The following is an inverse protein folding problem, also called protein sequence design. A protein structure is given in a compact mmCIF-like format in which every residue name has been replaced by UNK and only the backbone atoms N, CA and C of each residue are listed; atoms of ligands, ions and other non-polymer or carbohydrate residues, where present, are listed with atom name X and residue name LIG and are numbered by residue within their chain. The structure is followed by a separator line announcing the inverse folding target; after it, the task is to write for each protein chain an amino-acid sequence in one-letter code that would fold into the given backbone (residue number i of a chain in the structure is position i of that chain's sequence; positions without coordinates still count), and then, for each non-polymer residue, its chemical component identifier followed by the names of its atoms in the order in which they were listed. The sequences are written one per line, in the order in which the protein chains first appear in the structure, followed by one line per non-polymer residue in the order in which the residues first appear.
data_IF_254120565125
#
_entry.id   IF_254120565125
#
_cell.length_a   1.000
_cell.length_b   1.000
_cell.length_c   1.000
_cell.angle_alpha   90.00
_cell.angle_beta   90.00
_cell.angle_gamma   90.00
#
_symmetry.space_group_name_H-M   'P 1'
#
loop_
_entity.id
_entity.type
_entity.pdbx_description
1 polymer ?
#
# COMPACT_ATOMS: atom_id res chain seq x y z
N UNK A 1 26.31 -3.81 13.75
CA UNK A 1 25.82 -2.67 13.85
C UNK A 1 26.84 -1.34 14.16
N UNK A 2 27.05 -0.79 12.73
CA UNK A 2 28.06 0.66 13.12
C UNK A 2 27.33 1.50 14.52
N UNK A 3 28.37 2.57 14.65
CA UNK A 3 28.33 3.81 15.48
C UNK A 3 27.13 4.46 15.52
N UNK A 4 26.94 4.67 13.97
CA UNK A 4 26.08 6.04 13.33
C UNK A 4 24.70 4.84 13.58
N UNK A 5 24.36 3.94 13.31
CA UNK A 5 22.95 3.03 13.51
C UNK A 5 23.16 2.80 15.32
N UNK A 6 23.65 2.92 16.19
CA UNK A 6 23.74 2.76 17.45
C UNK A 6 22.97 3.77 18.14
N UNK A 7 23.73 5.30 17.67
CA UNK A 7 23.56 6.79 18.11
C UNK A 7 22.24 6.98 17.54
N UNK A 8 21.28 6.15 16.41
CA UNK A 8 20.12 6.50 16.06
C UNK A 8 20.40 8.00 14.70
N UNK A 9 21.74 7.96 14.10
CA UNK A 9 21.81 9.04 12.68
C UNK A 9 21.72 7.96 11.65
N UNK A 10 21.63 6.66 11.72
CA UNK A 10 21.49 5.75 10.39
C UNK A 10 20.53 4.81 10.80
N UNK A 11 19.23 4.14 9.85
CA UNK A 11 18.53 3.16 9.51
C UNK A 11 19.15 1.89 10.26
N UNK A 12 18.59 0.99 11.12
CA UNK A 12 19.27 0.28 11.52
C UNK A 12 19.39 -1.16 10.30
N UNK A 13 18.24 -1.14 9.59
CA UNK A 13 17.91 -2.33 8.62
C UNK A 13 16.91 -1.10 7.86
N UNK A 14 16.56 -2.31 6.25
CA UNK A 14 15.70 -1.82 5.31
C UNK A 14 14.31 -1.35 5.48
N UNK A 15 14.23 -2.16 6.35
CA UNK A 15 12.78 -2.16 7.07
C UNK A 15 12.11 -0.56 8.53
N UNK A 16 13.66 -0.34 8.32
CA UNK A 16 12.85 0.65 9.67
C UNK A 16 13.02 2.38 8.58
N UNK A 17 12.26 3.12 8.92
CA UNK A 17 12.47 4.63 8.12
C UNK A 17 14.12 4.81 7.67
N UNK A 18 14.21 5.65 6.89
CA UNK A 18 15.79 6.51 6.77
C UNK A 18 15.59 7.94 7.63
N UNK A 19 17.02 7.98 8.23
CA UNK A 19 16.74 9.26 8.89
C UNK A 19 16.83 10.81 8.06
N UNK A 20 16.97 11.54 8.34
CA UNK A 20 17.08 12.87 7.38
C UNK A 20 18.64 12.77 6.68
N UNK A 21 19.64 12.24 8.16
CA UNK A 21 20.94 12.01 7.76
C UNK A 21 20.80 10.89 6.52
N UNK A 22 20.47 10.05 6.53
CA UNK A 22 20.58 8.46 5.72
C UNK A 22 19.92 9.43 4.27
N UNK A 23 18.54 9.46 4.15
CA UNK A 23 18.05 10.60 2.77
C UNK A 23 19.04 11.48 2.59
N UNK A 24 20.08 12.47 2.73
CA UNK A 24 20.82 13.35 2.79
C UNK A 24 22.48 12.61 2.19
N UNK A 25 22.78 11.64 2.76
CA UNK A 25 23.94 11.40 2.72
C UNK A 25 23.75 10.10 1.43
N UNK A 26 22.73 9.32 1.41
CA UNK A 26 21.91 8.42 0.36
C UNK A 26 21.78 8.89 -1.11
N UNK A 27 21.06 10.16 -1.28
CA UNK A 27 21.01 10.97 -2.21
C UNK A 27 20.45 12.41 -1.84
N UNK A 28 21.18 13.45 -2.16
CA UNK A 28 20.38 15.02 -2.30
C UNK A 28 19.68 15.34 -2.78
N UNK A 29 19.78 14.57 -4.39
CA UNK A 29 18.70 15.21 -5.29
C UNK A 29 17.72 14.54 -5.27
N UNK A 30 17.85 13.63 -4.58
CA UNK A 30 16.62 12.36 -4.71
C UNK A 30 15.59 12.58 -3.29
N UNK A 31 16.26 13.29 -1.67
CA UNK A 31 15.64 13.74 -0.98
C UNK A 31 14.88 15.26 -1.15
N UNK A 32 15.64 15.98 -2.46
CA UNK A 32 14.95 17.29 -2.63
C UNK A 32 13.70 16.93 -3.20
N UNK A 33 13.82 16.14 -4.20
CA UNK A 33 12.66 15.76 -5.18
C UNK A 33 11.67 14.84 -4.59
N UNK A 34 11.91 14.52 -3.77
CA UNK A 34 11.36 13.63 -2.52
C UNK A 34 10.16 14.93 -2.02
N UNK A 35 10.74 16.16 -1.25
CA UNK A 35 10.10 17.25 -0.92
C UNK A 35 9.39 17.79 -1.51
N UNK A 36 10.42 17.87 -2.81
CA UNK A 36 9.39 19.10 -3.83
C UNK A 36 7.90 18.22 -4.02
N UNK A 37 7.69 16.82 -4.20
CA UNK A 37 7.11 15.87 -4.52
C UNK A 37 5.61 16.07 -3.83
N UNK A 38 6.40 15.82 -2.35
CA UNK A 38 4.79 16.05 -1.20
C UNK A 38 4.33 17.32 -1.07
N UNK A 39 5.08 18.84 -1.82
CA UNK A 39 4.93 19.61 -1.87
C UNK A 39 3.86 20.61 -2.75
N UNK A 40 4.14 19.82 -3.90
CA UNK A 40 2.97 19.63 -4.98
C UNK A 40 2.08 18.49 -4.78
N UNK A 41 1.71 17.66 -3.99
CA UNK A 41 0.87 16.78 -3.81
C UNK A 41 0.05 17.68 -2.83
N UNK A 42 0.57 18.04 -1.66
CA UNK A 42 -0.35 18.96 -0.72
C UNK A 42 -0.72 20.28 -1.32
N UNK A 43 -0.33 21.10 -2.37
CA UNK A 43 -0.50 21.79 -3.31
C UNK A 43 -1.95 21.36 -4.07
N UNK A 44 -2.07 20.29 -4.80
CA UNK A 44 -3.42 19.57 -5.45
C UNK A 44 -4.39 19.11 -4.78
N UNK A 45 -4.03 18.94 -3.81
CA UNK A 45 -5.23 18.85 -2.69
C UNK A 45 -5.84 17.12 -3.05
N UNK A 46 -7.09 16.76 -2.37
CA UNK A 46 -7.37 15.37 -3.01
C UNK A 46 -7.32 15.02 -3.81
N UNK A 47 -7.02 13.59 -4.05
CA UNK A 47 -7.12 13.04 -5.90
C UNK A 47 -8.63 12.75 -6.21
N UNK A 48 -9.39 12.58 -5.08
CA UNK A 48 -10.73 12.53 -5.98
C UNK A 48 -11.95 13.32 -5.03
N UNK A 49 -13.39 13.38 -5.39
CA UNK A 49 -14.16 13.57 -4.29
C UNK A 49 -15.06 12.56 -4.24
N UNK A 50 -15.90 12.57 -3.03
CA UNK A 50 -16.96 11.31 -3.37
C UNK A 50 -18.15 12.66 -4.32
N UNK A 51 -18.99 12.08 -5.12
CA UNK A 51 -20.11 12.09 -5.86
C UNK A 51 -20.64 13.04 -5.75
N UNK A 52 -20.93 14.60 -5.79
CA UNK A 52 -21.85 15.93 -5.47
C UNK A 52 -22.98 14.89 -4.80
N UNK A 53 -23.63 14.02 -5.84
CA UNK A 53 -25.00 13.54 -5.50
C UNK A 53 -25.50 12.31 -5.25
N UNK A 54 -24.61 12.04 -4.86
CA UNK A 54 -24.87 10.78 -3.90
C UNK A 54 -24.20 10.40 -2.60
N UNK A 55 -24.48 9.61 -1.48
CA UNK A 55 -23.53 9.72 -0.90
C UNK A 55 -22.52 8.48 -0.30
N UNK A 56 -21.12 9.13 0.05
CA UNK A 56 -20.25 8.62 0.06
C UNK A 56 -20.58 7.53 0.93
N UNK A 57 -19.64 6.82 0.31
CA UNK A 57 -19.18 5.36 0.86
C UNK A 57 -18.04 5.43 1.74
N UNK A 58 -17.91 5.28 3.14
CA UNK A 58 -17.05 5.11 4.25
C UNK A 58 -16.08 3.87 3.79
N UNK A 59 -15.19 3.81 3.79
CA UNK A 59 -14.14 2.67 3.39
C UNK A 59 -13.47 2.60 4.75
N UNK A 60 -13.26 1.40 5.53
CA UNK A 60 -12.26 1.62 6.64
C UNK A 60 -11.14 0.34 6.82
N UNK A 61 -9.76 0.93 6.55
CA UNK A 61 -8.88 0.24 6.16
C UNK A 61 -7.95 -0.14 7.28
N UNK A 62 -7.63 -1.41 7.44
CA UNK A 62 -6.89 -2.40 8.35
C UNK A 62 -5.52 -3.16 7.75
N UNK A 63 -4.43 -3.52 8.25
CA UNK A 63 -4.19 -4.31 7.78
C UNK A 63 -2.65 -4.43 8.84
N UNK A 64 -1.90 -6.05 8.69
CA UNK A 64 -0.67 -5.91 9.71
C UNK A 64 -1.05 -6.10 11.32
N UNK A 65 -2.38 -6.80 11.89
CA UNK A 65 -2.99 -7.35 13.07
C UNK A 65 -1.92 -8.27 14.06
N UNK A 66 -1.64 -9.25 13.01
CA UNK A 66 -0.38 -10.23 13.79
C UNK A 66 -1.09 -10.68 15.17
N UNK A 67 -2.53 -11.24 14.74
CA UNK A 67 -3.25 -11.93 16.32
C UNK A 67 -3.68 -10.89 17.28
N UNK A 68 -3.23 -9.89 16.89
CA UNK A 68 -3.67 -8.66 18.00
C UNK A 68 -5.27 -8.50 17.44
N UNK A 69 -6.20 -7.39 18.02
CA UNK A 69 -7.28 -6.53 17.73
C UNK A 69 -6.63 -5.19 17.97
N UNK A 70 -7.58 -4.31 17.33
CA UNK A 70 -7.84 -2.45 16.86
C UNK A 70 -9.00 -2.40 16.73
N UNK A 71 -9.15 -0.75 17.81
CA UNK A 71 -10.76 0.04 17.19
C UNK A 71 -10.48 -0.33 16.32
N UNK A 72 -11.75 -0.43 15.77
CA UNK A 72 -12.26 -0.04 14.39
C UNK A 72 -13.45 0.68 14.12
N UNK A 73 -13.07 1.79 13.79
CA UNK A 73 -14.57 2.62 13.53
C UNK A 73 -15.46 2.04 12.50
N UNK A 74 -16.71 2.98 12.99
CA UNK A 74 -18.03 1.98 12.10
C UNK A 74 -17.72 2.99 10.36
N UNK A 75 -17.95 1.69 9.60
CA UNK A 75 -18.14 2.40 7.92
C UNK A 75 -19.05 1.10 7.45
N UNK A 76 -18.96 1.16 6.26
CA UNK A 76 -19.82 0.86 4.89
C UNK A 76 -18.65 -0.45 4.77
N UNK A 77 -17.94 -0.68 4.59
CA UNK A 77 -17.20 -1.65 4.29
C UNK A 77 -15.87 -1.44 5.11
N UNK A 78 -14.99 -2.79 5.91
CA UNK A 78 -14.17 -3.33 6.08
C UNK A 78 -13.03 -3.54 5.54
N UNK A 79 -11.71 -3.22 5.28
CA UNK A 79 -11.30 -4.25 4.46
C UNK A 79 -9.81 -4.65 5.59
N UNK A 80 -9.43 -5.73 5.65
CA UNK A 80 -7.94 -5.78 6.26
C UNK A 80 -7.08 -6.84 4.93
N UNK A 81 -6.08 -5.76 4.53
CA UNK A 81 -4.82 -5.75 3.60
C UNK A 81 -3.74 -6.85 3.72
N UNK A 82 -3.99 -8.17 4.54
CA UNK A 82 -3.21 -9.05 4.87
C UNK A 82 -2.67 -8.98 6.26
N UNK A 83 -1.76 -9.74 6.80
CA UNK A 83 -1.12 -10.27 7.91
C UNK A 83 -1.93 -10.63 9.05
N UNK A 84 -2.98 -11.05 9.19
CA UNK A 84 -4.13 -11.02 10.29
C UNK A 84 -2.97 -11.75 11.40
N UNK A 85 -2.34 -12.91 10.83
CA UNK A 85 -1.50 -13.52 11.94
C UNK A 85 -0.05 -13.72 12.32
N UNK A 86 0.26 -13.95 12.93
CA UNK A 86 1.93 -14.16 13.00
C UNK A 86 2.67 -15.64 12.65
N UNK A 87 2.04 -16.65 12.90
CA UNK A 87 2.27 -18.16 12.65
C UNK A 87 1.36 -18.73 11.43
N UNK A 88 0.22 -18.04 11.29
CA UNK A 88 -0.71 -18.93 9.93
C UNK A 88 -1.21 -19.82 9.99
N UNK A 89 -1.56 -20.28 11.76
CA UNK A 89 -2.57 -21.58 11.52
C UNK A 89 -3.75 -21.43 11.64
N UNK A 90 -4.36 -22.36 11.13
CA UNK A 90 -6.19 -22.19 11.14
C UNK A 90 -6.44 -21.99 12.23
N UNK A 91 -6.39 -22.51 13.09
CA UNK A 91 -6.34 -21.45 14.86
C UNK A 91 -6.40 -20.18 14.98
N UNK A 92 -5.41 -19.38 14.67
CA UNK A 92 -5.39 -18.35 14.82
C UNK A 92 -5.51 -17.65 13.58
N UNK A 93 -5.81 -17.81 12.41
CA UNK A 93 -6.34 -17.11 11.29
C UNK A 93 -8.23 -17.02 11.97
N UNK A 94 -8.51 -18.83 12.30
CA UNK A 94 -10.18 -18.06 12.66
C UNK A 94 -10.37 -17.42 14.09
N UNK A 95 -9.29 -16.88 14.74
CA UNK A 95 -9.50 -16.25 16.25
C UNK A 95 -9.85 -14.52 15.07
N UNK A 96 -8.88 -14.24 14.50
CA UNK A 96 -8.91 -12.80 13.97
C UNK A 96 -10.25 -13.08 13.30
N UNK A 97 -10.62 -13.95 12.48
CA UNK A 97 -12.13 -13.57 11.21
C UNK A 97 -13.07 -14.00 12.34
N UNK A 98 -12.74 -14.11 13.70
CA UNK A 98 -13.66 -14.23 14.53
C UNK A 98 -14.25 -12.99 14.57
N UNK A 99 -13.17 -12.12 15.27
CA UNK A 99 -13.09 -10.66 15.70
C UNK A 99 -13.61 -9.78 14.57
N UNK A 100 -13.20 -10.20 13.51
CA UNK A 100 -13.48 -9.33 11.68
C UNK A 100 -14.94 -9.53 11.82
N UNK A 101 -15.74 -10.79 12.50
CA UNK A 101 -17.28 -10.84 11.84
C UNK A 101 -17.85 -10.25 13.14
N UNK A 102 -17.59 -9.84 14.29
CA UNK A 102 -18.08 -9.22 15.07
C UNK A 102 -18.18 -7.59 14.24
N UNK A 103 -17.64 -7.29 13.84
CA UNK A 103 -17.33 -5.60 12.92
C UNK A 103 -19.06 -5.50 12.62
N UNK A 104 -19.36 -4.16 12.41
CA UNK A 104 -20.81 -3.66 12.41
C UNK A 104 -21.12 -3.55 11.00
N UNK A 105 -19.75 -3.64 10.12
CA UNK A 105 -19.72 -3.17 8.80
C UNK A 105 -20.58 -4.57 7.89
N UNK A 106 -21.23 -3.70 6.73
CA UNK A 106 -22.34 -4.84 6.27
C UNK A 106 -21.76 -5.60 5.29
N UNK A 107 -19.92 -5.08 4.39
CA UNK A 107 -19.63 -5.60 3.66
C UNK A 107 -17.65 -6.01 4.60
N UNK A 108 -17.21 -6.93 4.43
CA UNK A 108 -16.36 -7.34 5.02
C UNK A 108 -15.34 -7.79 4.16
N UNK A 109 -13.84 -7.44 3.59
CA UNK A 109 -13.33 -7.77 2.84
C UNK A 109 -11.95 -8.54 3.12
N UNK A 110 -11.43 -9.33 3.09
CA UNK A 110 -10.14 -10.11 3.88
C UNK A 110 -9.24 -10.16 2.47
N UNK A 111 -8.06 -10.18 2.21
CA UNK A 111 -7.09 -10.57 1.72
C UNK A 111 -6.16 -10.84 2.63
N UNK A 112 -5.28 -11.74 2.25
CA UNK A 112 -4.08 -12.47 3.40
C UNK A 112 -2.56 -11.83 3.13
N UNK A 113 -1.81 -11.88 4.22
CA UNK A 113 -0.62 -11.99 4.00
C UNK A 113 0.36 -12.79 3.99
N UNK A 114 1.74 -12.36 4.25
CA UNK A 114 2.70 -13.22 3.91
C UNK A 114 2.93 -14.11 5.52
N UNK A 115 2.21 -13.66 6.52
CA UNK A 115 1.91 -14.92 7.65
C UNK A 115 1.01 -15.08 7.81
N UNK A 116 0.10 -15.39 6.99
CA UNK A 116 -1.13 -15.90 6.89
C UNK A 116 -1.14 -17.12 5.59
N UNK A 117 -0.24 -18.82 6.29
CA UNK A 117 0.39 -19.34 5.71
C UNK A 117 -1.03 -20.54 5.38
N UNK A 118 -1.46 -20.67 6.16
CA UNK A 118 -3.02 -21.75 5.67
C UNK A 118 -3.52 -21.20 4.72
N UNK A 119 -3.43 -20.32 4.06
CA UNK A 119 -3.94 -19.89 2.89
C UNK A 119 -3.44 -20.45 1.55
N UNK A 120 -2.21 -20.23 1.66
CA UNK A 120 -0.87 -20.39 0.91
C UNK A 120 -0.69 -22.05 1.43
N UNK A 121 -1.10 -23.71 0.14
CA UNK A 121 -0.72 -24.12 0.04
C UNK A 121 0.44 -25.02 0.00
N UNK A 122 1.51 -24.17 -0.43
CA UNK A 122 3.21 -24.39 -0.44
C UNK A 122 3.68 -24.16 1.18
N UNK A 123 2.83 -23.41 2.00
CA UNK A 123 3.24 -22.78 2.88
C UNK A 123 2.40 -22.65 4.23
N UNK A 124 1.06 -23.90 3.89
CA UNK A 124 0.34 -24.46 5.05
C UNK A 124 1.41 -24.99 6.09
N UNK A 125 0.81 -24.76 7.56
CA UNK A 125 1.38 -25.50 8.36
C UNK A 125 1.18 -27.28 7.99
N UNK A 126 1.96 -28.03 8.31
CA UNK A 126 1.95 -30.06 7.80
C UNK A 126 0.85 -30.22 8.81
N UNK A 127 0.33 -29.56 10.46
CA UNK A 127 -0.49 -30.00 10.91
C UNK A 127 -2.00 -29.42 10.55
N UNK A 128 -2.17 -28.83 9.98
CA UNK A 128 -3.20 -27.88 9.56
C UNK A 128 -3.80 -28.78 8.05
N UNK A 129 -2.85 -29.12 7.65
CA UNK A 129 -2.83 -29.99 5.88
C UNK A 129 -3.42 -31.27 6.02
N UNK A 130 -2.48 -31.89 7.42
CA UNK A 130 -3.09 -33.20 7.68
C UNK A 130 -4.02 -33.35 8.62
N UNK A 131 -4.56 -32.04 9.45
CA UNK A 131 -6.05 -32.12 9.72
C UNK A 131 -7.04 -32.00 9.15
N UNK A 132 -6.87 -31.22 7.80
CA UNK A 132 -8.06 -31.04 6.75
C UNK A 132 -8.90 -29.78 7.38
N UNK A 133 -8.59 -29.49 8.63
CA UNK A 133 -9.35 -28.19 9.17
C UNK A 133 -9.29 -26.73 7.96
N UNK A 134 -10.19 -25.98 8.38
CA UNK A 134 -10.70 -24.92 7.11
C UNK A 134 -10.89 -23.97 7.97
N UNK A 135 -10.32 -22.89 7.90
CA UNK A 135 -11.31 -21.48 8.48
C UNK A 135 -12.51 -21.31 8.08
N UNK A 136 -13.66 -20.90 9.11
CA UNK A 136 -15.00 -20.51 8.60
C UNK A 136 -14.78 -19.43 7.65
N UNK A 137 -14.74 -19.10 6.71
CA UNK A 137 -15.07 -17.65 6.17
C UNK A 137 -16.24 -16.74 6.34
N UNK A 138 -17.69 -17.34 6.62
CA UNK A 138 -18.79 -17.10 6.59
C UNK A 138 -19.11 -15.43 6.87
N UNK A 139 -19.75 -14.83 6.46
CA UNK A 139 -20.15 -13.07 6.61
C UNK A 139 -18.70 -12.51 6.30
N UNK A 140 -17.57 -13.09 5.81
CA UNK A 140 -16.17 -12.49 5.39
C UNK A 140 -16.22 -12.51 3.81
N UNK A 141 -15.73 -11.54 3.04
CA UNK A 141 -15.36 -11.40 1.58
C UNK A 141 -13.77 -12.12 1.46
N UNK A 142 -13.73 -12.91 1.20
CA UNK A 142 -12.04 -13.61 0.65
C UNK A 142 -11.73 -13.17 -0.39
N UNK A 143 -10.72 -12.45 -1.18
CA UNK A 143 -9.99 -12.37 -2.38
C UNK A 143 -8.59 -12.71 -2.31
N UNK A 144 -8.41 -14.01 -3.32
CA UNK A 144 -7.37 -14.40 -3.72
C UNK A 144 -6.88 -14.30 -5.53
N UNK A 145 -6.44 -13.55 -5.72
CA UNK A 145 -6.18 -12.81 -7.08
C UNK A 145 -8.00 -13.02 -7.88
N UNK A 146 -9.21 -12.26 -6.80
CA UNK A 146 -10.30 -12.65 -7.21
C UNK A 146 -11.08 -10.49 -7.28
N UNK A 147 -12.56 -10.84 -7.78
CA UNK A 147 -13.17 -10.03 -7.98
C UNK A 147 -14.55 -10.19 -7.28
N UNK A 148 -14.66 -8.87 -5.97
CA UNK A 148 -16.53 -9.06 -5.92
C UNK A 148 -16.60 -7.79 -6.48
N UNK A 149 -18.18 -7.82 -6.41
CA UNK A 149 -18.74 -6.58 -7.02
C UNK A 149 -19.88 -6.49 -5.43
N UNK A 150 -20.13 -5.38 -5.50
CA UNK A 150 -20.80 -5.18 -3.83
C UNK A 150 -21.65 -3.43 -3.94
N UNK A 151 -23.07 -3.90 -3.67
CA UNK A 151 -24.05 -2.86 -3.66
C UNK A 151 -23.98 -2.17 -2.68
N UNK A 152 -23.46 -0.42 -2.23
CA UNK A 152 -23.49 0.03 -1.23
C UNK A 152 -23.87 1.34 -1.13
N UNK A 153 -24.78 1.57 -0.41
CA UNK A 153 -25.67 2.90 -0.84
C UNK A 153 -26.18 3.36 -2.32
N UNK A 154 -26.54 2.41 -2.94
CA UNK A 154 -26.96 1.93 -4.23
C UNK A 154 -26.11 2.26 -5.42
N UNK A 155 -24.87 2.36 -4.91
CA UNK A 155 -23.76 2.37 -6.09
C UNK A 155 -23.18 1.26 -6.07
N UNK A 156 -22.60 0.77 -7.33
CA UNK A 156 -21.46 -0.44 -7.19
C UNK A 156 -20.44 -0.03 -7.20
N UNK A 157 -19.59 -1.25 -6.17
CA UNK A 157 -18.47 -1.27 -6.30
C UNK A 157 -17.55 -2.32 -6.55
N UNK A 158 -16.66 -2.10 -7.33
CA UNK A 158 -15.57 -3.52 -7.39
C UNK A 158 -14.90 -3.23 -7.25
N UNK A 159 -13.79 -4.25 -6.16
CA UNK A 159 -13.36 -4.66 -4.95
C UNK A 159 -12.57 -6.15 -5.93
N UNK A 160 -11.34 -5.86 -6.11
CA UNK A 160 -9.71 -6.60 -6.56
C UNK A 160 -9.21 -7.05 -5.03
N UNK A 161 -9.02 -8.32 -5.07
CA UNK A 161 -7.97 -8.38 -4.01
C UNK A 161 -6.65 -9.60 -4.45
N UNK A 162 -5.35 -9.38 -4.14
CA UNK A 162 -4.07 -9.72 -4.83
C UNK A 162 -2.96 -10.36 -3.22
N UNK A 163 -2.98 -11.48 -2.46
CA UNK A 163 -2.44 -11.36 -1.53
C UNK A 163 -0.51 -11.57 -1.75
N UNK A 164 -0.37 -12.03 -3.40
CA UNK A 164 0.99 -11.90 -3.76
C UNK A 164 2.19 -11.19 -3.80
N UNK A 165 3.09 -11.57 -3.03
CA UNK A 165 4.24 -10.54 -2.33
C UNK A 165 5.49 -11.04 -3.02
N UNK A 166 6.59 -10.57 -3.63
CA UNK A 166 8.22 -10.92 -3.67
C UNK A 166 8.57 -11.49 -2.21
N UNK A 167 9.24 -12.84 -3.21
CA UNK A 167 10.20 -13.32 -2.08
C UNK A 167 10.93 -12.04 -1.22
N UNK A 168 10.44 -12.39 0.34
CA UNK A 168 11.33 -11.56 1.33
C UNK A 168 11.69 -12.18 2.33
N UNK A 169 11.61 -13.59 2.25
CA UNK A 169 11.72 -14.65 3.72
C UNK A 169 12.00 -15.82 3.47
N UNK A 170 11.59 -16.89 4.36
CA UNK A 170 11.64 -17.69 4.25
C UNK A 170 10.51 -18.43 3.85
N UNK A 171 10.82 -19.89 3.33
CA UNK A 171 9.32 -20.68 2.54
C UNK A 171 8.08 -20.87 3.30
N UNK A 172 7.92 -20.89 4.74
CA UNK A 172 6.78 -20.69 5.15
C UNK A 172 6.31 -19.54 5.25
N UNK A 173 6.59 -18.42 4.97
CA UNK A 173 5.74 -17.13 4.18
C UNK A 173 4.82 -17.59 2.79
N UNK A 174 3.81 -16.99 3.19
CA UNK A 174 2.91 -17.52 1.91
C UNK A 174 2.99 -16.37 0.93
N UNK A 175 2.48 -16.78 -0.07
CA UNK A 175 2.38 -16.00 -1.74
C UNK A 175 3.55 -15.63 -2.20
N UNK A 176 4.21 -15.96 -1.79
CA UNK A 176 5.89 -15.75 -2.35
C UNK A 176 5.84 -15.86 -3.77
N UNK A 177 6.57 -15.03 -4.58
CA UNK A 177 6.79 -15.28 -5.93
C UNK A 177 8.45 -14.91 -6.13
N UNK A 178 9.13 -15.70 -7.09
CA UNK A 178 10.12 -15.56 -7.39
C UNK A 178 10.42 -13.80 -8.42
N UNK A 179 11.26 -13.19 -8.57
CA UNK A 179 11.40 -11.81 -9.44
C UNK A 179 11.28 -11.80 -10.78
N UNK A 180 11.64 -13.11 -11.31
CA UNK A 180 11.61 -13.54 -12.87
C UNK A 180 10.50 -14.08 -12.81
N UNK A 181 10.07 -14.57 -12.54
CA UNK A 181 8.25 -15.06 -12.46
C UNK A 181 7.10 -14.38 -11.59
N UNK A 182 6.84 -13.14 -12.20
CA UNK A 182 6.33 -12.16 -11.50
C UNK A 182 4.57 -12.59 -11.66
N UNK A 183 3.47 -12.66 -11.20
CA UNK A 183 1.41 -13.24 -11.43
C UNK A 183 1.30 -11.40 -12.09
N UNK A 184 2.14 -10.59 -11.96
CA UNK A 184 1.19 -9.08 -12.23
C UNK A 184 0.60 -8.84 -13.65
N UNK A 185 1.26 -9.67 -14.24
CA UNK A 185 0.78 -9.21 -16.47
C UNK A 185 -0.59 -9.21 -16.33
N UNK A 186 -1.52 -8.22 -16.43
CA UNK A 186 -2.95 -8.10 -16.88
C UNK A 186 -3.74 -8.80 -16.01
N UNK A 187 -3.19 -8.87 -14.50
CA UNK A 187 -3.76 -9.37 -13.14
C UNK A 187 -4.87 -8.54 -12.94
N UNK A 188 -5.23 -7.62 -12.34
CA UNK A 188 -6.13 -6.72 -12.26
C UNK A 188 -7.12 -6.41 -13.22
N UNK A 189 -8.47 -6.29 -13.04
CA UNK A 189 -9.36 -5.83 -13.97
C UNK A 189 -9.24 -4.09 -14.23
N UNK A 190 -9.56 -3.88 -15.06
CA UNK A 190 -9.68 -2.47 -15.74
C UNK A 190 -10.92 -1.59 -14.41
N UNK A 191 -12.04 -2.40 -14.21
CA UNK A 191 -13.05 -2.06 -13.48
C UNK A 191 -12.98 -1.73 -12.42
N UNK A 192 -11.58 -2.25 -11.50
CA UNK A 192 -11.35 -2.21 -10.25
C UNK A 192 -11.56 -0.91 -9.36
N UNK A 193 -12.22 -0.38 -8.75
CA UNK A 193 -12.25 0.78 -8.09
C UNK A 193 -11.90 0.67 -6.97
N UNK A 194 -11.47 -0.18 -6.35
CA UNK A 194 -10.68 -0.31 -4.72
C UNK A 194 -9.57 -1.56 -5.13
N UNK A 195 -8.94 -1.38 -5.04
CA UNK A 195 -7.92 -2.66 -5.24
C UNK A 195 -7.17 -2.89 -3.92
N UNK A 196 -6.85 -4.06 -3.13
CA UNK A 196 -6.54 -4.52 -2.20
C UNK A 196 -5.29 -5.34 -2.41
N UNK A 197 -3.50 -5.11 -1.86
CA UNK A 197 -2.88 -6.01 -2.04
C UNK A 197 -2.44 -6.67 -0.70
N UNK A 198 -1.57 -7.04 -0.70
CA UNK A 198 -0.59 -6.84 0.37
C UNK A 198 0.47 -6.31 0.88
N UNK A 199 1.36 -6.36 -0.07
CA UNK A 199 2.49 -5.77 -0.53
C UNK A 199 2.26 -4.49 -0.88
N UNK A 200 2.81 -3.21 -1.20
CA UNK A 200 2.69 -1.75 -1.41
C UNK A 200 3.44 -2.11 -2.71
N UNK A 201 2.56 -0.85 -4.25
CA UNK A 201 3.41 -0.60 -5.17
C UNK A 201 4.82 0.18 -4.60
N UNK A 202 5.89 0.17 -5.75
CA UNK A 202 6.96 0.76 -5.74
C UNK A 202 6.83 2.41 -5.22
N UNK A 203 7.69 3.00 -4.16
CA UNK A 203 7.63 4.50 -4.49
C UNK A 203 6.40 4.79 -3.68
N UNK A 204 5.26 4.15 -3.16
CA UNK A 204 4.84 4.59 -2.70
C UNK A 204 4.25 4.20 -1.13
N UNK A 205 4.59 4.81 -0.47
CA UNK A 205 4.43 4.30 1.43
C UNK A 205 5.28 2.97 1.80
N UNK A 206 6.24 3.16 0.98
CA UNK A 206 6.53 1.28 0.77
C UNK A 206 8.47 1.31 1.29
N UNK A 207 9.33 2.37 1.79
CA UNK A 207 9.96 2.63 2.33
C UNK A 207 11.87 2.31 1.31
N UNK A 208 10.81 1.79 0.07
CA UNK A 208 11.77 1.28 -0.96
C UNK A 208 11.17 0.04 -1.09
N UNK A 209 10.42 -0.48 -0.56
CA UNK A 209 10.55 -2.50 -0.67
C UNK A 209 9.45 -2.69 -1.60
N UNK A 210 8.81 -1.50 -1.94
CA UNK A 210 7.49 -1.79 -3.09
C UNK A 210 7.63 -2.57 -4.07
N UNK A 211 6.58 -3.31 -4.60
CA UNK A 211 6.86 -4.02 -5.85
C UNK A 211 6.58 -2.88 -6.92
N UNK A 212 7.45 -3.45 -8.04
CA UNK A 212 7.67 -2.38 -9.54
C UNK A 212 6.59 -2.85 -10.33
N UNK A 213 6.45 -4.18 -10.24
CA UNK A 213 5.27 -5.05 -11.45
C UNK A 213 3.71 -4.75 -10.76
N UNK A 214 3.49 -4.61 -9.66
CA UNK A 214 2.51 -3.63 -8.88
C UNK A 214 1.71 -2.57 -9.53
N UNK A 215 3.14 -1.54 -9.58
CA UNK A 215 3.32 -0.58 -9.52
C UNK A 215 2.84 -0.01 -10.97
N UNK A 216 3.56 -1.08 -12.60
CA UNK A 216 2.69 -0.88 -13.34
C UNK A 216 0.83 -1.18 -13.56
N UNK A 217 0.23 -2.10 -13.10
CA UNK A 217 -0.76 -2.73 -13.05
C UNK A 217 -1.55 -1.40 -12.21
N UNK A 218 -1.28 -0.45 -11.45
CA UNK A 218 -1.54 0.50 -10.82
C UNK A 218 -1.91 1.46 -11.95
N UNK A 219 -0.54 1.68 -12.55
CA UNK A 219 -0.56 2.45 -13.63
C UNK A 219 -1.56 2.48 -14.93
N UNK A 220 -2.18 1.06 -15.13
CA UNK A 220 -2.47 0.62 -16.11
C UNK A 220 -4.20 0.54 -15.56
N UNK A 221 -4.61 0.36 -14.47
CA UNK A 221 -5.86 -0.01 -13.80
C UNK A 221 -6.45 1.36 -13.49
N UNK A 222 -5.42 2.28 -12.64
CA UNK A 222 -5.67 3.79 -11.95
C UNK A 222 -7.08 3.51 -10.80
N UNK A 223 -7.04 2.63 -9.74
CA UNK A 223 -8.05 2.44 -8.92
C UNK A 223 -8.12 3.57 -8.18
N UNK A 224 -9.57 4.02 -7.69
CA UNK A 224 -9.59 4.99 -7.20
C UNK A 224 -9.16 5.20 -5.43
N UNK A 225 -9.34 3.83 -5.02
CA UNK A 225 -8.09 3.44 -3.68
C UNK A 225 -7.71 2.27 -4.13
N UNK A 226 -6.22 2.25 -3.35
CA UNK A 226 -5.12 1.37 -3.53
C UNK A 226 -5.11 0.61 -1.75
N UNK A 227 -5.49 -0.13 -1.17
CA UNK A 227 -5.00 -0.42 0.42
C UNK A 227 -4.06 -1.82 0.55
N UNK A 228 -3.37 -1.41 0.97
CA UNK A 228 -2.06 -2.95 1.44
C UNK A 228 -1.18 -2.82 2.50
N UNK A 229 -0.18 -2.97 3.10
CA UNK A 229 -0.21 -3.09 4.43
C UNK A 229 1.45 -3.41 4.44
N UNK A 230 1.95 -4.41 4.93
CA UNK A 230 3.40 -5.38 5.10
C UNK A 230 4.64 -4.08 5.48
N UNK A 231 4.77 -3.18 5.13
CA UNK A 231 5.68 -2.27 5.50
C UNK A 231 5.17 -1.39 6.51
N UNK A 232 5.45 -1.59 7.89
CA UNK A 232 4.82 -1.43 9.10
C UNK A 232 4.61 0.16 9.31
N UNK A 233 6.44 0.33 9.08
CA UNK A 233 6.59 1.78 8.92
C UNK A 233 6.52 2.78 8.27
N UNK A 234 6.02 2.88 6.92
CA UNK A 234 5.54 3.46 6.11
C UNK A 234 3.63 3.67 6.06
N UNK A 235 3.37 3.33 7.30
CA UNK A 235 1.93 3.68 7.47
C UNK A 235 1.19 5.34 7.18
N UNK A 236 -0.09 5.01 6.55
CA UNK A 236 -0.66 6.33 5.89
C UNK A 236 -0.86 6.61 4.85
N UNK A 237 -1.43 7.69 3.81
CA UNK A 237 -2.19 7.38 3.22
C UNK A 237 -1.61 8.77 2.19
N UNK A 238 -1.58 8.38 0.62
CA UNK A 238 -0.85 9.46 -0.05
C UNK A 238 -1.85 9.30 -1.52
N UNK A 239 -1.61 10.92 -2.14
CA UNK A 239 -2.36 10.84 -3.44
C UNK A 239 -1.28 10.66 -4.11
N UNK A 240 -1.64 9.72 -5.15
CA UNK A 240 -1.52 9.74 -6.70
C UNK A 240 -2.01 10.64 -8.01
N UNK A 241 -1.47 10.64 -8.80
CA UNK A 241 -2.24 11.30 -10.27
C UNK A 241 -1.28 11.04 -11.13
N UNK A 242 -1.72 10.52 -11.82
CA UNK A 242 -1.24 9.56 -13.12
C UNK A 242 -0.86 10.38 -14.45
N UNK A 243 0.13 11.49 -14.03
CA UNK A 243 0.43 12.66 -15.41
C UNK A 243 2.02 12.05 -15.31
N UNK A 244 2.16 13.08 -16.68
CA UNK A 244 3.86 13.13 -16.53
C UNK A 244 4.66 13.89 -15.09
N UNK A 245 4.30 14.41 -14.33
CA UNK A 245 5.21 14.41 -12.91
C UNK A 245 5.21 13.55 -12.02
N UNK A 246 3.60 12.28 -12.07
CA UNK A 246 4.37 11.40 -11.23
C UNK A 246 5.01 10.65 -11.65
N UNK A 247 4.89 10.34 -13.17
CA UNK A 247 5.90 9.30 -14.03
C UNK A 247 7.25 9.73 -13.70
N UNK A 248 7.49 10.78 -13.82
CA UNK A 248 8.99 11.65 -13.57
C UNK A 248 9.76 11.26 -12.16
N UNK A 249 8.84 11.76 -11.49
CA UNK A 249 8.76 11.57 -9.94
C UNK A 249 9.51 9.75 -9.74
N UNK A 250 8.51 9.16 -10.19
CA UNK A 250 9.13 7.50 -10.26
C UNK A 250 9.90 6.94 -10.54
N UNK A 251 10.50 7.48 -11.98
CA UNK A 251 11.68 7.66 -12.55
C UNK A 251 12.76 8.24 -11.94
N UNK A 252 12.62 9.56 -11.25
CA UNK A 252 13.73 9.75 -10.38
C UNK A 252 14.03 9.03 -9.11
N UNK A 253 12.97 8.28 -8.86
CA UNK A 253 13.20 7.66 -7.31
C UNK A 253 13.92 6.22 -7.86
N UNK A 254 13.36 6.14 -9.14
CA UNK A 254 14.57 4.78 -9.42
C UNK A 254 15.57 4.53 -9.58
N UNK A 255 16.02 5.90 -10.01
CA UNK A 255 17.45 5.68 -10.43
C UNK A 255 18.53 5.29 -9.14
N UNK A 256 19.51 5.28 -9.49
CA UNK A 256 20.77 4.90 -8.61
C UNK A 256 21.05 5.83 -7.68
N UNK A 257 20.99 5.85 -6.27
CA UNK A 257 21.50 6.82 -5.80
C UNK A 257 23.15 7.28 -5.51
N UNK A 258 23.60 8.60 -6.04
CA UNK A 258 24.83 8.61 -6.22
C UNK A 258 25.83 9.08 -4.96
N UNK A 259 25.37 9.65 -3.68
CA UNK A 259 25.75 10.13 -2.83
C UNK A 259 25.66 11.46 -2.88
N UNK A 260 26.37 12.16 -2.07
CA UNK A 260 26.02 13.86 -1.76
C UNK A 260 27.34 14.83 -2.68
N UNK A 261 28.08 14.00 -3.32
CA UNK A 261 29.39 14.65 -4.02
C UNK A 261 28.57 14.30 -5.61
N UNK A 262 28.04 12.87 -6.18
CA UNK A 262 28.43 12.67 -7.30
C UNK A 262 26.77 13.27 -8.00
N UNK A 263 25.79 13.25 -7.11
CA UNK A 263 24.11 14.08 -7.10
C UNK A 263 24.36 15.34 -8.15
N UNK A 264 25.68 16.28 -7.74
CA UNK A 264 25.32 17.43 -8.09
C UNK A 264 26.45 17.81 -8.95
N UNK A 265 26.78 16.47 -9.63
CA UNK A 265 27.89 16.45 -10.91
C UNK A 265 26.52 16.20 -12.04
N UNK A 266 26.76 17.34 -12.97
CA UNK A 266 25.80 17.42 -14.15
C UNK A 266 25.64 15.55 -14.84
N UNK A 267 24.06 15.39 -15.00
CA UNK A 267 24.28 14.13 -15.90
C UNK A 267 22.78 13.96 -16.25
N UNK A 268 22.58 12.90 -16.64
CA UNK A 268 21.34 12.89 -17.58
C UNK A 268 20.19 12.90 -16.94
N UNK A 269 20.56 12.77 -15.30
CA UNK A 269 19.02 13.06 -14.19
C UNK A 269 18.70 14.10 -14.60
N UNK A 270 20.01 15.29 -14.39
CA UNK A 270 19.36 16.55 -14.28
C UNK A 270 18.11 17.40 -15.56
N UNK A 271 18.13 16.14 -16.19
CA UNK A 271 16.71 17.06 -17.35
C UNK A 271 15.78 16.43 -17.11
N UNK A 272 15.90 15.26 -16.31
CA UNK A 272 14.82 14.48 -15.52
C UNK A 272 14.01 15.04 -14.38
N UNK A 273 14.81 16.49 -13.69
CA UNK A 273 14.64 16.82 -12.43
C UNK A 273 14.44 18.20 -12.88
N UNK A 274 14.80 19.08 -14.21
CA UNK A 274 14.55 20.17 -14.26
C UNK A 274 13.05 19.90 -15.29
N UNK A 275 12.73 18.74 -15.62
CA UNK A 275 11.34 18.49 -16.38
C UNK A 275 10.43 18.18 -15.28
N UNK A 276 10.65 17.66 -13.99
CA UNK A 276 10.10 17.51 -12.82
C UNK A 276 9.65 18.61 -12.14
N UNK A 277 10.72 19.43 -12.08
CA UNK A 277 10.55 20.69 -11.35
C UNK A 277 9.12 21.28 -12.07
N UNK A 278 9.34 21.55 -13.58
CA UNK A 278 8.43 22.10 -14.68
C UNK A 278 7.13 21.85 -14.48
N UNK A 279 7.17 20.14 -14.30
CA UNK A 279 6.03 19.45 -14.36
C UNK A 279 4.87 19.75 -13.25
N UNK A 280 5.93 19.76 -11.66
CA UNK A 280 5.21 19.83 -10.66
C UNK A 280 4.43 21.55 -10.56
N UNK A 281 5.02 22.40 -11.43
CA UNK A 281 4.36 23.66 -11.21
C UNK A 281 3.36 23.48 -12.18
N UNK A 282 3.46 23.34 -13.06
CA UNK A 282 2.57 23.24 -14.04
C UNK A 282 1.34 22.38 -13.62
N UNK A 283 1.50 21.55 -12.78
CA UNK A 283 0.28 20.53 -12.63
C UNK A 283 -0.31 21.76 -11.44
N UNK A 284 0.30 21.80 -10.74
CA UNK A 284 -0.55 23.22 -9.80
C UNK A 284 -1.26 24.20 -10.26
N UNK A 285 -0.37 25.26 -11.23
CA UNK A 285 -1.31 25.84 -12.22
C UNK A 285 -2.80 25.14 -12.95
N UNK A 286 -2.46 24.19 -13.31
CA UNK A 286 -3.48 23.53 -14.22
C UNK A 286 -4.31 23.38 -13.48
N UNK A 287 -4.46 23.10 -11.96
CA UNK A 287 -5.05 22.56 -10.79
C UNK A 287 -6.17 23.67 -10.55
N UNK A 288 -5.64 24.87 -10.44
CA UNK A 288 -6.42 25.87 -9.58
C UNK A 288 -6.33 26.71 -10.86
N UNK A 289 -5.61 27.11 -12.18
CA UNK A 289 -6.32 27.61 -13.17
C UNK A 289 -7.43 27.17 -13.93
N UNK A 290 -7.11 25.74 -14.35
CA UNK A 290 -8.11 25.82 -15.38
C UNK A 290 -9.07 24.59 -15.20
N UNK A 291 -8.76 23.60 -14.07
CA UNK A 291 -9.49 22.37 -13.38
C UNK A 291 -10.56 23.10 -12.74
N UNK A 292 -10.14 23.33 -11.56
CA UNK A 292 -10.87 24.17 -10.14
C UNK A 292 -10.75 22.68 -9.38
N UNK A 293 -11.18 23.04 -8.06
CA UNK A 293 -11.12 22.78 -7.30
C UNK A 293 -11.66 20.71 -6.74
N UNK A 294 -12.39 20.44 -7.65
CA UNK A 294 -13.27 19.56 -7.71
C UNK A 294 -12.82 18.50 -8.55
N UNK A 295 -11.93 18.72 -9.71
CA UNK A 295 -11.87 17.67 -11.32
C UNK A 295 -10.52 16.73 -10.64
N UNK A 296 -9.97 16.51 -9.47
CA UNK A 296 -8.78 15.13 -9.69
C UNK A 296 -9.60 14.05 -10.15
N UNK A 297 -9.00 13.50 -10.83
CA UNK A 297 -8.87 11.91 -10.85
C UNK A 297 -7.44 11.44 -10.95
N UNK A 298 -7.27 10.65 -9.32
CA UNK A 298 -5.96 10.54 -9.20
C UNK A 298 -6.66 8.83 -7.94
N UNK A 299 -5.83 8.41 -7.32
CA UNK A 299 -5.83 7.72 -7.03
C UNK A 299 -5.73 7.80 -5.00
N UNK A 300 -5.85 7.21 -4.55
CA UNK A 300 -5.51 7.24 -2.86
C UNK A 300 -4.81 6.04 -2.71
N UNK A 301 -3.38 6.25 -2.34
CA UNK A 301 -2.90 4.72 -1.58
C UNK A 301 -2.83 4.70 -0.30
N UNK A 302 -3.28 3.93 0.45
CA UNK A 302 -3.24 3.61 1.53
C UNK A 302 -2.36 2.48 2.39
N UNK A 303 -1.67 2.40 3.04
CA UNK A 303 -0.98 1.81 3.34
C UNK A 303 -1.24 1.58 5.57
N UNK A 304 -2.34 1.04 4.88
CA UNK A 304 -3.34 0.43 6.58
C UNK A 304 -2.74 -0.36 7.75
N UNK A 305 -1.13 -0.62 7.90
CA UNK A 305 -0.70 -1.45 8.65
C UNK A 305 -0.81 -0.72 10.49
N UNK A 306 -1.32 -2.07 11.02
CA UNK A 306 -1.94 -1.24 12.28
C UNK A 306 -0.25 -1.35 13.34
N UNK A 307 0.72 -1.97 12.73
CA UNK A 307 1.82 -2.85 13.83
C UNK A 307 2.37 -1.70 13.92
N UNK A 308 2.79 -1.32 15.49
CA UNK A 308 3.58 -0.25 15.18
C UNK A 308 5.02 -0.40 15.32
N UNK A 309 5.06 -0.25 13.92
CA UNK A 309 7.05 -0.45 13.61
C UNK A 309 7.18 -1.89 13.89
N UNK A 310 8.38 -2.13 14.36
CA UNK A 310 8.72 -3.71 14.54
C UNK A 310 8.29 -3.87 16.45
N UNK A 311 7.99 -3.61 16.76
CA UNK A 311 7.37 -3.33 18.26
C UNK A 311 6.77 -4.60 18.88
N UNK A 312 6.06 -5.33 18.26
CA UNK A 312 4.99 -6.60 18.71
C UNK A 312 3.85 -5.86 18.94
N UNK A 313 3.62 -4.73 18.69
CA UNK A 313 1.96 -4.17 19.64
C UNK A 313 1.61 -3.25 18.33
N UNK A 314 0.17 -3.64 18.55
CA UNK A 314 -1.04 -2.53 17.43
C UNK A 314 -0.59 -1.12 17.74
N UNK A 315 -1.06 -0.22 16.76
CA UNK A 315 -1.79 1.00 17.38
C UNK A 315 -3.30 1.36 16.78
N UNK A 316 -3.89 1.35 17.57
CA UNK A 316 -5.16 1.71 16.66
C UNK A 316 -5.82 2.68 15.93
N UNK A 317 -5.64 2.73 14.85
CA UNK A 317 -5.13 3.69 13.72
C UNK A 317 -5.66 3.74 12.60
N UNK A 318 -7.06 2.90 12.76
CA UNK A 318 -7.44 2.38 11.12
C UNK A 318 -7.53 3.54 10.52
N UNK A 319 -7.80 3.84 9.02
CA UNK A 319 -7.52 4.54 7.71
C UNK A 319 -9.02 4.80 7.33
N UNK A 320 -9.68 5.53 7.17
CA UNK A 320 -11.40 5.76 6.94
C UNK A 320 -10.73 6.78 5.47
N UNK A 321 -11.37 6.24 4.92
CA UNK A 321 -11.40 6.91 2.90
C UNK A 321 -13.16 7.01 2.95
N UNK A 322 -13.60 8.19 2.64
CA UNK A 322 -14.71 8.28 1.60
C UNK A 322 -14.62 8.48 -0.02
N UNK A 323 -15.44 7.90 -0.69
CA UNK A 323 -15.43 7.00 -2.22
C UNK A 323 -16.83 7.91 -2.73
#
# INVERSE_FOLDING_TARGET
MGLLSYVGLRRRNQWEPMTLVDHFLSSPLTYIAYLFYHIVLLLRGRPFLPPRNKPAIRVVCISDTHDLKVDIPRGDILIHAGDLTDAGTVSDIQKQLDWLKEQPHPVKVVVAGNHDSWFDQKSRPEEDARSGAKPDMDGLIYLESGLTVQKVKGRTVNIFGVPDIPEIGPKEFAFQYATDNHPWLSKVPPQTDILITHCPPKHHLDLGLGDSNLLREVWRVKPRLHVFGHVHYAYGKESVFFDKFQETYERIMSRPRRGPILDFIPNEAWLDYLRFLAQGVHAVAWKWIMSGPGSNNGSLMVNAAQMKGNSGKVKSRAVVVEI
#
